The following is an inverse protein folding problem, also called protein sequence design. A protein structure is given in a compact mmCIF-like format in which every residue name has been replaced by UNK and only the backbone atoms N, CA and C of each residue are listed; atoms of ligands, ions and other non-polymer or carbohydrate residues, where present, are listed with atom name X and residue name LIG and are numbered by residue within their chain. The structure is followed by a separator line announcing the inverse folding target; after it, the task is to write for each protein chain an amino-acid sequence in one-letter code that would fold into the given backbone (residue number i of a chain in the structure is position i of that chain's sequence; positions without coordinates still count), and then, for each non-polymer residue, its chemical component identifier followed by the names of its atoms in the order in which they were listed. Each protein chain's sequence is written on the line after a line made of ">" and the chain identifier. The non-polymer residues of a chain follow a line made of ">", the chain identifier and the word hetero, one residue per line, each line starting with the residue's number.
data_IF_907411941335
#
_entry.id   IF_907411941335
#
_cell.length_a   1.000
_cell.length_b   1.000
_cell.length_c   1.000
_cell.angle_alpha   90.00
_cell.angle_beta   90.00
_cell.angle_gamma   90.00
#
_symmetry.space_group_name_H-M   'P 1'
#
loop_
_entity.id
_entity.type
_entity.pdbx_description
1 polymer ?
#
# COMPACT_ATOMS: atom_id res chain seq x y z
N UNK A 1 -13.50 40.77 56.14
CA UNK A 1 -13.35 40.23 54.27
C UNK A 1 -12.54 38.93 54.53
N UNK A 2 -14.15 38.28 53.81
CA UNK A 2 -14.15 36.49 53.35
C UNK A 2 -13.62 36.31 52.10
N UNK A 3 -12.16 36.15 51.93
CA UNK A 3 -12.01 35.30 50.66
C UNK A 3 -12.37 33.63 50.37
N UNK A 4 -12.91 33.52 49.67
CA UNK A 4 -13.38 32.27 49.52
C UNK A 4 -12.28 31.78 48.43
N UNK A 5 -12.00 30.74 48.17
CA UNK A 5 -10.95 30.49 47.66
C UNK A 5 -11.58 30.29 46.02
N UNK A 6 -10.97 30.51 45.30
CA UNK A 6 -11.71 29.94 43.50
C UNK A 6 -11.08 28.73 43.58
N UNK A 7 -12.21 27.92 42.33
CA UNK A 7 -12.14 26.52 42.67
C UNK A 7 -10.69 25.95 41.35
N UNK A 8 -9.65 25.07 41.86
CA UNK A 8 -9.03 24.44 41.07
C UNK A 8 -9.36 24.20 39.79
N UNK A 9 -8.99 24.72 38.92
CA UNK A 9 -8.86 24.03 37.67
C UNK A 9 -8.32 23.11 37.29
N UNK A 10 -8.83 21.56 37.21
CA UNK A 10 -8.66 20.72 37.38
C UNK A 10 -7.57 20.68 35.66
N UNK A 11 -6.32 20.26 35.89
CA UNK A 11 -5.11 20.19 35.12
C UNK A 11 -5.81 18.47 34.67
N UNK A 12 -5.96 18.58 33.44
CA UNK A 12 -6.12 16.82 33.19
C UNK A 12 -4.92 16.00 33.54
N UNK A 13 -4.34 15.19 34.20
CA UNK A 13 -3.44 13.84 34.44
C UNK A 13 -2.71 13.81 33.30
N UNK A 14 -2.23 14.01 32.65
CA UNK A 14 -1.12 14.06 30.93
C UNK A 14 -0.90 12.89 31.14
N UNK A 15 -0.65 11.88 32.07
CA UNK A 15 -0.10 10.86 32.30
C UNK A 15 -0.84 9.48 31.50
N UNK A 16 -1.74 9.55 31.75
CA UNK A 16 -3.34 8.88 30.81
C UNK A 16 -3.61 9.30 29.21
N UNK A 17 -3.09 8.83 28.70
CA UNK A 17 -3.37 8.67 27.05
C UNK A 17 -4.76 7.96 26.80
N UNK A 18 -5.72 8.47 26.67
CA UNK A 18 -7.01 7.60 26.25
C UNK A 18 -6.52 6.68 24.91
N UNK A 19 -7.17 5.38 25.33
CA UNK A 19 -6.98 4.72 24.38
C UNK A 19 -8.47 5.16 23.24
N UNK A 20 -8.19 5.19 22.21
CA UNK A 20 -9.43 5.62 21.26
C UNK A 20 -9.47 4.54 20.30
N UNK A 21 -10.61 4.04 19.46
CA UNK A 21 -10.76 3.27 18.60
C UNK A 21 -9.86 3.44 17.28
N UNK A 22 -9.67 2.58 16.30
CA UNK A 22 -8.86 2.76 15.66
C UNK A 22 -9.90 3.37 14.64
N UNK A 23 -9.05 4.42 13.93
CA UNK A 23 -9.55 5.33 13.14
C UNK A 23 -10.02 4.76 11.60
N UNK A 24 -11.09 4.76 11.28
CA UNK A 24 -11.01 4.31 9.45
C UNK A 24 -11.95 4.84 8.80
N UNK A 25 -11.42 5.36 7.40
CA UNK A 25 -12.66 5.69 6.71
C UNK A 25 -14.15 5.30 6.73
N UNK A 26 -15.42 5.59 6.78
CA UNK A 26 -16.36 5.34 6.54
C UNK A 26 -16.19 4.81 4.92
N UNK A 27 -16.95 3.80 4.51
CA UNK A 27 -17.06 3.34 3.48
C UNK A 27 -17.94 4.15 2.48
N UNK A 28 -17.14 4.56 0.93
CA UNK A 28 -17.88 5.25 0.21
C UNK A 28 -17.07 6.65 0.37
N UNK A 29 -15.79 6.94 1.06
CA UNK A 29 -15.44 8.00 1.46
C UNK A 29 -14.26 7.89 0.41
N UNK A 30 -13.59 8.93 0.34
CA UNK A 30 -12.07 8.78 -0.83
C UNK A 30 -11.09 9.88 0.05
N UNK A 31 -11.46 10.04 1.47
CA UNK A 31 -10.15 10.81 2.08
C UNK A 31 -10.25 10.02 3.63
N UNK A 32 -9.10 10.72 4.37
CA UNK A 32 -8.69 10.12 5.20
C UNK A 32 -9.68 10.89 6.11
N UNK A 33 -9.90 9.48 7.28
CA UNK A 33 -10.59 9.94 8.80
C UNK A 33 -10.01 11.00 9.36
N UNK A 34 -11.46 12.00 9.78
CA UNK A 34 -11.36 13.22 10.34
C UNK A 34 -10.59 13.39 11.24
N UNK A 35 -10.23 12.01 12.09
CA UNK A 35 -9.87 11.74 13.55
C UNK A 35 -8.45 12.19 12.94
N UNK A 36 -7.67 12.05 11.85
CA UNK A 36 -6.50 12.84 11.62
C UNK A 36 -6.06 13.44 11.58
N UNK A 37 -6.88 15.31 11.77
CA UNK A 37 -6.30 16.46 11.55
C UNK A 37 -6.33 16.33 13.10
N UNK A 38 -7.51 15.87 13.96
CA UNK A 38 -7.47 16.22 15.58
C UNK A 38 -6.39 15.53 16.18
N UNK A 39 -6.13 14.34 15.76
CA UNK A 39 -4.82 13.72 16.39
C UNK A 39 -3.67 14.65 15.84
N UNK A 40 -3.40 14.82 15.02
CA UNK A 40 -2.10 15.41 14.94
C UNK A 40 -1.88 16.74 15.72
N UNK A 41 -3.24 17.66 16.11
CA UNK A 41 -3.21 18.91 16.85
C UNK A 41 -2.82 18.36 18.17
N UNK A 42 -3.75 17.79 18.68
CA UNK A 42 -4.20 17.48 19.73
C UNK A 42 -3.70 16.57 20.73
N UNK A 43 -3.47 15.46 19.87
CA UNK A 43 -2.37 13.79 20.58
C UNK A 43 -2.02 13.42 19.55
N UNK A 44 -0.29 13.71 19.02
CA UNK A 44 -0.23 13.39 17.72
C UNK A 44 0.85 11.86 17.98
N UNK A 45 0.77 11.23 19.52
CA UNK A 45 1.09 10.40 19.98
C UNK A 45 -0.05 9.73 20.72
N UNK A 46 -1.24 9.02 20.08
CA UNK A 46 -1.83 8.54 20.52
C UNK A 46 -1.65 6.72 20.66
N UNK A 47 -2.82 6.68 22.21
CA UNK A 47 -3.19 5.16 22.25
C UNK A 47 -3.98 4.37 21.29
N UNK A 48 -4.44 3.52 20.14
CA UNK A 48 -5.73 2.85 19.45
C UNK A 48 -6.12 1.52 19.60
N UNK A 49 -6.82 1.15 19.80
CA UNK A 49 -7.59 -0.35 20.17
C UNK A 49 -7.73 -0.50 18.41
N UNK A 50 -7.15 -1.94 18.33
CA UNK A 50 -7.11 -2.57 17.09
C UNK A 50 -8.26 -3.47 17.50
N UNK A 51 -8.78 -3.44 15.98
CA UNK A 51 -10.13 -4.64 16.31
C UNK A 51 -10.07 -6.01 16.51
N UNK A 52 -9.09 -6.32 16.74
CA UNK A 52 -8.65 -7.68 17.63
C UNK A 52 -8.30 -7.88 19.05
N UNK A 53 -8.88 -6.54 19.79
CA UNK A 53 -8.48 -5.98 21.10
C UNK A 53 -6.95 -5.76 21.20
N UNK A 54 -6.05 -5.73 21.07
CA UNK A 54 -4.90 -5.37 21.21
C UNK A 54 -4.63 -3.83 21.45
N UNK A 55 -3.56 -2.84 21.81
CA UNK A 55 -3.10 -2.15 21.78
C UNK A 55 -2.05 -0.94 21.13
N UNK A 56 -1.92 -0.66 20.41
CA UNK A 56 -0.86 0.16 19.51
C UNK A 56 -0.86 2.29 20.02
N UNK A 57 0.36 2.04 19.99
CA UNK A 57 1.20 3.47 19.84
C UNK A 57 0.39 4.50 18.10
N UNK A 58 0.10 5.26 18.26
CA UNK A 58 -0.55 5.58 17.05
C UNK A 58 0.19 7.18 16.60
N UNK A 59 0.71 7.48 15.88
CA UNK A 59 1.31 8.51 15.30
C UNK A 59 1.33 9.37 14.10
N UNK A 60 0.73 10.91 14.17
CA UNK A 60 0.21 10.96 13.23
C UNK A 60 0.63 12.19 12.45
N UNK A 61 1.57 13.06 13.63
CA UNK A 61 2.72 14.50 12.44
C UNK A 61 3.51 13.51 11.67
N UNK A 62 3.89 14.68 10.35
CA UNK A 62 4.45 14.15 9.44
C UNK A 62 5.91 13.90 10.21
N UNK A 63 6.98 15.01 11.27
CA UNK A 63 8.17 14.40 11.58
C UNK A 63 8.29 13.17 12.16
N UNK A 64 7.06 12.63 12.88
CA UNK A 64 7.39 11.49 14.36
C UNK A 64 7.26 10.42 13.15
N UNK A 65 6.09 10.44 11.98
CA UNK A 65 5.84 8.92 11.27
C UNK A 65 7.06 9.11 10.59
N UNK A 66 7.91 10.17 10.25
CA UNK A 66 9.07 10.08 9.11
C UNK A 66 10.13 9.13 10.18
N UNK A 67 10.64 9.79 11.17
CA UNK A 67 11.56 9.29 12.11
C UNK A 67 10.76 7.77 12.26
N UNK A 68 9.88 7.61 12.69
CA UNK A 68 9.62 6.15 13.57
C UNK A 68 9.27 5.14 12.67
N UNK A 69 9.13 5.10 10.56
CA UNK A 69 9.49 4.08 10.01
C UNK A 69 11.25 4.04 9.70
N UNK A 70 11.93 5.13 9.61
CA UNK A 70 13.19 4.77 9.91
C UNK A 70 14.09 4.38 10.82
N UNK A 71 13.52 3.96 11.63
CA UNK A 71 14.08 3.98 13.46
C UNK A 71 14.73 2.67 13.81
N UNK A 72 15.68 2.08 13.75
CA UNK A 72 16.53 0.69 13.75
C UNK A 72 15.65 -0.31 15.09
N UNK A 73 15.31 0.59 16.29
CA UNK A 73 14.71 -0.15 17.51
C UNK A 73 13.19 0.08 17.14
N UNK A 74 12.40 0.28 16.12
CA UNK A 74 11.34 -0.40 15.87
C UNK A 74 11.50 -1.20 14.21
N UNK A 75 11.37 -2.84 14.68
CA UNK A 75 11.14 -3.75 13.52
C UNK A 75 9.77 -4.11 13.45
N UNK A 76 9.55 -4.84 11.98
CA UNK A 76 8.42 -5.58 11.69
C UNK A 76 8.37 -6.30 12.54
N UNK A 77 7.32 -7.04 13.00
CA UNK A 77 6.74 -8.31 14.03
C UNK A 77 6.93 -9.09 13.01
N UNK A 78 6.55 -10.25 13.41
CA UNK A 78 6.18 -11.65 12.94
C UNK A 78 4.94 -11.59 13.18
N UNK A 79 4.04 -12.16 11.67
CA UNK A 79 2.81 -12.08 11.93
C UNK A 79 2.20 -13.24 12.75
N UNK A 80 3.12 -13.50 13.43
CA UNK A 80 2.96 -14.93 14.26
C UNK A 80 3.10 -14.63 15.79
N UNK A 81 3.92 -13.25 16.16
CA UNK A 81 3.53 -13.07 17.16
C UNK A 81 3.54 -11.76 17.63
N UNK A 82 2.48 -10.67 16.43
CA UNK A 82 1.76 -9.96 17.01
C UNK A 82 1.20 -8.98 15.84
N UNK A 83 0.10 -8.48 15.62
CA UNK A 83 -0.63 -8.19 16.64
C UNK A 83 -0.93 -9.97 16.91
N UNK A 84 -1.36 -10.82 17.78
CA UNK A 84 -2.02 -12.14 17.92
C UNK A 84 -3.19 -12.17 17.33
N UNK A 85 -3.22 -12.99 16.19
CA UNK A 85 -4.63 -13.16 15.69
C UNK A 85 -5.74 -13.93 15.84
N UNK A 86 -6.84 -14.07 16.01
CA UNK A 86 -7.34 -15.17 16.30
C UNK A 86 -7.50 -16.07 15.87
N UNK A 87 -6.97 -16.81 16.56
CA UNK A 87 -6.48 -18.60 16.39
C UNK A 87 -4.97 -19.14 15.80
N UNK A 88 -3.89 -17.86 16.36
CA UNK A 88 -2.77 -18.37 16.11
C UNK A 88 -1.96 -18.39 17.61
N UNK A 89 -1.52 -19.67 17.86
CA UNK A 89 -1.02 -19.32 19.24
C UNK A 89 0.74 -19.03 18.94
N UNK A 90 1.05 -18.66 20.26
CA UNK A 90 2.94 -18.09 19.94
C UNK A 90 3.39 -19.77 19.60
N UNK A 91 4.08 -19.58 18.36
CA UNK A 91 5.20 -20.49 18.15
C UNK A 91 4.64 -21.31 16.79
N UNK A 92 3.09 -21.02 16.59
CA UNK A 92 3.22 -21.63 15.07
C UNK A 92 3.62 -20.51 14.61
N UNK A 93 3.94 -21.61 13.43
CA UNK A 93 4.99 -21.49 11.88
C UNK A 93 3.87 -20.15 11.30
N UNK A 94 4.85 -19.11 10.95
CA UNK A 94 3.95 -18.33 9.94
C UNK A 94 3.83 -19.03 8.90
N UNK A 95 2.54 -19.02 8.21
CA UNK A 95 2.21 -18.91 6.94
C UNK A 95 3.00 -18.64 5.86
N UNK A 96 2.92 -17.20 5.60
CA UNK A 96 4.01 -16.65 4.66
C UNK A 96 4.56 -15.65 5.39
N UNK A 97 5.95 -16.14 5.22
CA UNK A 97 7.06 -15.09 5.15
C UNK A 97 7.59 -14.48 4.35
N UNK A 98 7.05 -13.08 4.07
CA UNK A 98 7.41 -12.13 3.14
C UNK A 98 8.68 -11.37 3.08
N UNK A 99 9.93 -10.75 2.38
CA UNK A 99 10.79 -9.92 2.86
C UNK A 99 10.59 -8.74 3.41
N UNK A 100 9.08 -8.30 4.08
CA UNK A 100 8.45 -7.33 4.75
C UNK A 100 8.60 -7.75 6.02
N UNK A 101 8.72 -9.29 6.71
CA UNK A 101 9.05 -9.41 7.86
C UNK A 101 10.49 -9.72 8.30
N UNK A 102 11.27 -9.59 7.40
CA UNK A 102 12.95 -10.04 7.45
C UNK A 102 13.07 -8.68 7.89
N UNK A 103 14.23 -8.62 8.90
CA UNK A 103 15.31 -7.69 9.12
C UNK A 103 16.75 -7.46 9.23
N UNK A 104 17.52 -6.91 9.47
CA UNK A 104 19.03 -7.22 9.34
C UNK A 104 19.67 -7.39 7.92
N UNK A 105 20.82 -8.44 9.10
CA UNK A 105 21.88 -8.83 7.47
C UNK A 105 20.94 -9.26 6.31
N UNK A 106 19.75 -10.24 6.62
CA UNK A 106 19.36 -11.22 5.62
C UNK A 106 18.20 -10.40 4.86
N UNK A 107 17.33 -9.24 5.29
CA UNK A 107 16.76 -8.38 4.40
C UNK A 107 17.02 -7.55 3.53
N UNK A 108 18.59 -6.85 4.10
CA UNK A 108 18.94 -6.26 3.44
C UNK A 108 20.31 -6.98 1.97
N UNK A 109 20.52 -8.29 2.38
CA UNK A 109 21.32 -9.19 1.16
C UNK A 109 19.67 -9.63 0.20
N UNK A 110 18.35 -10.01 0.58
CA UNK A 110 17.68 -9.81 -0.72
C UNK A 110 16.90 -8.98 -1.17
N UNK A 111 16.98 -7.72 -0.67
CA UNK A 111 16.50 -6.71 -0.88
C UNK A 111 17.81 -6.26 -2.22
N UNK A 112 18.70 -5.94 -1.90
CA UNK A 112 20.38 -5.91 -2.94
C UNK A 112 19.96 -6.67 -4.02
N UNK A 113 20.08 -8.38 -3.59
CA UNK A 113 19.68 -9.10 -5.33
C UNK A 113 18.72 -8.98 -6.08
N UNK A 114 17.63 -8.25 -5.29
CA UNK A 114 16.01 -8.09 -6.41
C UNK A 114 16.06 -6.73 -6.76
N UNK A 115 16.82 -5.56 -6.19
CA UNK A 115 16.32 -4.17 -6.40
C UNK A 115 16.43 -3.77 -7.67
N UNK A 116 17.22 -4.50 -8.47
CA UNK A 116 17.75 -4.33 -9.78
C UNK A 116 16.49 -4.07 -11.07
N UNK A 117 15.34 -5.11 -10.66
CA UNK A 117 14.04 -5.18 -11.75
C UNK A 117 13.33 -3.49 -11.54
N UNK A 118 13.61 -3.07 -10.30
CA UNK A 118 12.52 -2.16 -9.93
C UNK A 118 13.70 -0.81 -9.75
N UNK A 119 14.83 -0.72 -10.24
CA UNK A 119 15.50 0.36 -10.02
C UNK A 119 14.81 2.08 -11.14
N UNK A 120 15.14 2.90 -11.12
CA UNK A 120 14.29 3.95 -12.35
C UNK A 120 14.67 3.26 -13.66
N UNK A 121 15.80 2.23 -14.08
CA UNK A 121 16.79 2.47 -14.93
C UNK A 121 15.69 1.16 -15.67
N UNK A 122 15.66 0.13 -15.16
CA UNK A 122 14.58 -0.79 -15.87
C UNK A 122 13.20 -0.51 -16.18
N UNK A 123 12.65 -0.07 -14.79
CA UNK A 123 11.86 0.45 -14.65
C UNK A 123 11.29 1.44 -16.40
N UNK A 124 12.20 1.84 -16.44
CA UNK A 124 12.13 3.18 -17.72
C UNK A 124 12.44 2.38 -18.75
N UNK A 125 13.44 1.23 -18.79
CA UNK A 125 13.52 0.29 -20.09
C UNK A 125 12.09 -0.77 -20.13
N UNK A 126 11.08 -0.75 -19.09
CA UNK A 126 9.95 -1.63 -18.88
C UNK A 126 9.24 -0.70 -19.81
N UNK A 127 8.86 0.64 -20.02
CA UNK A 127 7.64 1.58 -20.27
C UNK A 127 6.94 1.24 -21.25
N UNK A 128 7.55 0.96 -22.56
CA UNK A 128 6.45 0.14 -23.54
C UNK A 128 6.17 -0.99 -23.30
N UNK A 129 6.67 -1.96 -22.26
CA UNK A 129 5.74 -3.41 -22.19
C UNK A 129 4.81 -3.11 -21.01
N UNK A 130 4.46 -1.37 -20.81
CA UNK A 130 3.46 -1.43 -19.61
C UNK A 130 2.40 -0.96 -20.27
N UNK A 131 2.75 0.00 -21.21
CA UNK A 131 2.07 0.62 -22.66
C UNK A 131 1.40 -0.16 -23.05
N UNK A 132 1.74 -1.25 -23.27
CA UNK A 132 1.14 -2.46 -24.00
C UNK A 132 0.29 -3.69 -23.05
N UNK A 133 0.48 -3.30 -22.26
CA UNK A 133 -0.35 -4.00 -21.33
C UNK A 133 -1.46 -3.36 -21.35
N UNK A 134 -1.69 -1.63 -20.77
CA UNK A 134 -2.40 -0.91 -21.26
C UNK A 134 -3.58 -0.76 -21.91
N UNK A 135 -2.96 -0.55 -23.34
CA UNK A 135 -3.19 -0.67 -24.19
C UNK A 135 -4.19 -1.71 -24.87
N UNK A 136 -3.63 -3.43 -24.65
CA UNK A 136 -4.15 -4.36 -24.76
C UNK A 136 -5.83 -4.72 -24.11
N UNK A 137 -5.92 -3.95 -22.58
CA UNK A 137 -7.28 -4.08 -22.36
C UNK A 137 -8.25 -2.67 -22.31
N UNK A 138 -7.29 -1.75 -22.26
CA UNK A 138 -8.44 -0.41 -23.39
C UNK A 138 -9.06 -1.01 -24.83
N UNK A 139 -7.95 -1.63 -25.49
CA UNK A 139 -8.76 -1.79 -26.84
C UNK A 139 -10.55 -2.55 -26.63
N UNK A 140 -11.11 -3.55 -26.72
CA UNK A 140 -12.06 -4.20 -25.58
C UNK A 140 -12.71 -3.16 -25.41
N UNK A 141 -12.26 -2.55 -24.19
CA UNK A 141 -12.92 -1.14 -23.13
C UNK A 141 -13.64 -0.33 -24.01
N UNK A 142 -12.57 -0.11 -24.67
CA UNK A 142 -13.19 1.28 -25.57
C UNK A 142 -14.52 0.44 -26.68
N UNK A 143 -14.57 -0.36 -27.36
CA UNK A 143 -15.22 -0.90 -28.09
C UNK A 143 -16.56 -1.36 -27.69
N UNK A 144 -16.40 -1.49 -26.49
CA UNK A 144 -17.51 -2.13 -25.30
C UNK A 144 -19.20 -0.89 -24.91
N UNK A 145 -20.09 -1.47 -24.26
CA UNK A 145 -20.97 -0.96 -24.33
C UNK A 145 -20.99 0.49 -23.34
N UNK A 146 -21.30 1.29 -23.04
CA UNK A 146 -21.60 2.54 -21.94
C UNK A 146 -22.63 2.25 -20.95
N UNK A 147 -22.67 2.46 -20.01
CA UNK A 147 -21.24 2.71 -18.94
C UNK A 147 -20.87 1.26 -18.64
N UNK A 148 -19.09 1.54 -18.99
CA UNK A 148 -18.63 0.10 -18.72
C UNK A 148 -17.68 0.27 -17.24
N UNK A 149 -17.86 -0.72 -17.03
CA UNK A 149 -16.58 -0.45 -15.64
C UNK A 149 -15.44 -0.45 -15.39
N UNK A 150 -14.80 0.49 -15.53
CA UNK A 150 -13.27 0.61 -15.38
C UNK A 150 -12.55 -0.12 -14.77
N UNK A 151 -12.83 -0.25 -13.61
CA UNK A 151 -12.14 -1.37 -12.28
C UNK A 151 -11.97 -2.27 -12.86
N UNK A 152 -12.67 -2.96 -12.64
CA UNK A 152 -13.12 -4.30 -13.32
C UNK A 152 -12.04 -4.99 -14.55
N UNK A 153 -12.44 -3.94 -15.59
CA UNK A 153 -12.09 -4.52 -17.18
C UNK A 153 -10.90 -3.64 -17.33
N UNK A 154 -10.45 -2.80 -16.68
CA UNK A 154 -8.71 -2.04 -16.62
C UNK A 154 -8.07 -2.25 -15.24
N UNK A 155 -8.42 -1.31 -14.64
CA UNK A 155 -7.88 -0.86 -13.62
C UNK A 155 -7.12 -2.42 -12.76
N UNK A 156 -7.84 -3.33 -12.24
CA UNK A 156 -7.99 -4.14 -12.07
C UNK A 156 -6.23 -5.40 -12.54
N UNK A 157 -7.24 -5.15 -13.59
CA UNK A 157 -6.50 -6.86 -14.49
C UNK A 157 -5.10 -6.14 -15.28
N UNK A 158 -4.98 -4.25 -14.92
CA UNK A 158 -3.49 -3.93 -15.64
C UNK A 158 -2.35 -4.10 -14.69
N UNK A 159 -2.31 -3.85 -13.13
CA UNK A 159 -1.50 -3.67 -12.43
C UNK A 159 -0.82 -5.40 -12.72
N UNK A 160 -1.92 -6.04 -12.67
CA UNK A 160 -1.64 -7.92 -12.60
C UNK A 160 -0.68 -7.82 -13.74
N UNK A 161 -1.55 -7.44 -14.86
CA UNK A 161 -0.44 -8.06 -16.19
C UNK A 161 0.96 -7.05 -16.06
N UNK A 162 0.87 -6.24 -15.76
CA UNK A 162 2.51 -5.55 -15.42
C UNK A 162 3.60 -6.68 -14.64
N UNK A 163 2.69 -6.97 -12.89
CA UNK A 163 3.32 -7.85 -12.28
C UNK A 163 3.47 -9.23 -13.03
N UNK A 164 2.72 -9.96 -13.43
CA UNK A 164 3.50 -10.89 -14.28
C UNK A 164 4.18 -11.15 -15.24
N UNK A 165 4.16 -10.05 -15.94
CA UNK A 165 5.70 -9.55 -16.95
C UNK A 165 6.78 -9.38 -15.86
N UNK A 166 6.40 -8.65 -14.99
CA UNK A 166 8.21 -8.55 -14.21
C UNK A 166 8.62 -9.76 -13.82
N UNK A 167 7.52 -10.76 -13.07
CA UNK A 167 7.62 -11.58 -11.68
C UNK A 167 8.53 -12.67 -12.77
N UNK A 168 7.59 -12.94 -14.52
CA UNK A 168 7.66 -13.98 -14.92
C UNK A 168 6.85 -14.83 -14.96
N UNK A 169 5.40 -14.79 -14.21
CA UNK A 169 4.29 -15.69 -14.04
C UNK A 169 3.31 -15.22 -15.10
N UNK A 170 2.82 -16.32 -15.61
CA UNK A 170 2.07 -16.36 -16.77
C UNK A 170 0.64 -15.92 -16.43
N UNK A 171 0.25 -14.89 -17.06
CA UNK A 171 -1.37 -14.00 -17.16
C UNK A 171 -2.46 -14.55 -17.14
N UNK A 172 -2.04 -15.52 -17.99
CA UNK A 172 -3.34 -16.92 -18.20
C UNK A 172 -3.67 -17.45 -16.81
N UNK A 173 -2.53 -17.85 -16.12
CA UNK A 173 -2.84 -18.17 -14.41
C UNK A 173 -3.47 -17.67 -13.44
N UNK A 174 -4.14 -15.97 -13.74
CA UNK A 174 -4.37 -15.13 -12.68
C UNK A 174 -5.73 -15.99 -12.42
N UNK A 175 -6.66 -16.48 -12.64
CA UNK A 175 -7.82 -17.15 -12.06
C UNK A 175 -7.59 -18.18 -11.48
N UNK A 176 -6.30 -19.09 -11.16
CA UNK A 176 -5.66 -19.56 -10.50
C UNK A 176 -5.32 -19.00 -9.28
N UNK A 177 -4.15 -17.64 -9.54
CA UNK A 177 -3.24 -17.38 -7.84
C UNK A 177 -3.66 -16.28 -7.65
N UNK A 178 -5.17 -15.04 -8.05
CA UNK A 178 -5.40 -14.04 -7.80
C UNK A 178 -6.47 -14.51 -6.08
N UNK A 179 -7.17 -15.30 -6.64
CA UNK A 179 -8.09 -15.60 -5.25
C UNK A 179 -7.33 -16.42 -4.17
N UNK A 180 -6.70 -17.10 -4.30
CA UNK A 180 -5.33 -17.61 -3.67
C UNK A 180 -4.43 -16.68 -2.50
N UNK A 181 -4.22 -15.60 -3.70
CA UNK A 181 -3.26 -14.39 -3.34
C UNK A 181 -4.25 -13.23 -2.09
N UNK A 182 -5.44 -13.37 -2.62
CA UNK A 182 -6.21 -12.56 -1.69
C UNK A 182 -6.56 -13.19 -0.09
N UNK A 183 -7.05 -14.75 -0.38
CA UNK A 183 -6.89 -15.54 0.66
C UNK A 183 -5.62 -15.66 1.60
N UNK A 184 -4.38 -15.53 0.89
CA UNK A 184 -3.25 -15.35 1.84
C UNK A 184 -3.00 -14.54 2.41
N UNK A 185 -3.82 -13.77 2.10
CA UNK A 185 -3.79 -12.24 3.09
C UNK A 185 -4.48 -11.73 3.83
N UNK A 186 -5.33 -12.86 4.38
CA UNK A 186 -6.11 -13.06 5.15
C UNK A 186 -7.01 -11.75 5.39
N UNK A 187 -7.95 -11.16 4.84
CA UNK A 187 -9.25 -9.82 5.21
C UNK A 187 -10.21 -10.81 5.86
N UNK A 188 -10.91 -12.34 5.09
CA UNK A 188 -11.99 -12.43 5.11
C UNK A 188 -12.04 -14.12 5.39
N UNK A 189 -10.68 -14.74 5.51
CA UNK A 189 -11.05 -16.39 5.80
C UNK A 189 -10.94 -16.84 6.91
N UNK A 190 -10.67 -18.22 7.57
CA UNK A 190 -10.45 -18.92 8.63
C UNK A 190 -9.01 -19.06 8.49
N UNK A 191 -8.48 -19.17 9.36
CA UNK A 191 -6.80 -19.46 9.39
C UNK A 191 -6.20 -20.64 8.79
N UNK A 192 -7.20 -21.88 8.67
CA UNK A 192 -6.87 -22.54 8.04
C UNK A 192 -7.48 -22.35 6.22
N UNK A 193 -7.88 -22.20 5.80
CA UNK A 193 -7.96 -21.41 4.40
C UNK A 193 -6.79 -20.64 3.74
N UNK A 194 -6.42 -19.76 4.90
CA UNK A 194 -5.36 -18.80 4.46
C UNK A 194 -4.16 -20.05 4.40
N UNK A 195 -3.87 -20.95 5.28
CA UNK A 195 -2.71 -21.64 4.91
C UNK A 195 -2.68 -22.57 4.00
N UNK A 196 -3.98 -23.03 3.86
CA UNK A 196 -3.93 -23.73 2.26
C UNK A 196 -4.27 -22.95 0.84
N UNK A 197 -4.44 -21.84 1.06
CA UNK A 197 -3.94 -21.07 -0.29
C UNK A 197 -2.63 -20.72 -0.25
N UNK A 198 -1.70 -20.17 0.83
CA UNK A 198 -0.12 -20.02 1.12
C UNK A 198 0.51 -21.34 0.65
N UNK A 199 -0.60 -22.38 0.76
CA UNK A 199 0.61 -24.05 0.98
C UNK A 199 0.26 -23.91 -1.53
N UNK A 200 -0.79 -23.59 -1.43
CA UNK A 200 -0.79 -24.19 -3.16
C UNK A 200 -0.20 -23.07 -3.66
N UNK A 201 0.13 -21.92 -3.09
CA UNK A 201 0.71 -20.26 -3.83
C UNK A 201 2.35 -20.62 -4.24
N UNK A 202 2.32 -21.63 -2.57
CA UNK A 202 4.30 -22.14 -2.63
C UNK A 202 4.30 -23.03 -3.64
N UNK A 203 3.42 -24.17 -3.60
CA UNK A 203 3.88 -25.31 -4.92
C UNK A 203 4.04 -24.95 -6.20
N UNK A 204 2.53 -23.56 -6.53
CA UNK A 204 3.09 -23.06 -7.90
C UNK A 204 4.04 -22.16 -7.82
N UNK A 205 4.61 -21.63 -6.71
CA UNK A 205 5.53 -20.92 -7.35
C UNK A 205 7.18 -21.54 -7.79
N UNK A 206 7.41 -22.74 -6.73
CA UNK A 206 7.91 -23.88 -6.58
C UNK A 206 8.21 -24.52 -8.44
N UNK A 207 7.10 -24.76 -8.63
CA UNK A 207 6.62 -25.19 -10.40
C UNK A 207 7.37 -24.44 -11.54
N UNK A 208 7.14 -22.83 -10.61
CA UNK A 208 7.30 -21.66 -11.81
C UNK A 208 8.83 -21.56 -11.83
N UNK A 209 9.59 -21.82 -10.28
CA UNK A 209 11.34 -21.84 -10.79
C UNK A 209 11.52 -22.68 -11.47
N UNK A 210 11.30 -24.42 -10.70
CA UNK A 210 11.75 -25.21 -11.88
C UNK A 210 11.33 -24.96 -13.34
N UNK A 211 10.57 -24.71 -13.58
CA UNK A 211 10.46 -24.38 -15.21
C UNK A 211 11.40 -23.10 -15.63
N UNK A 212 11.69 -22.29 -14.83
CA UNK A 212 12.60 -21.11 -15.03
C UNK A 212 14.10 -21.68 -15.55
N UNK A 213 14.26 -22.60 -14.52
CA UNK A 213 15.80 -23.47 -14.72
C UNK A 213 15.87 -23.57 -16.13
N UNK A 214 14.77 -24.42 -16.33
CA UNK A 214 14.91 -25.04 -17.47
C UNK A 214 14.88 -24.48 -18.71
N UNK A 215 14.21 -23.30 -18.84
CA UNK A 215 13.65 -22.34 -19.64
C UNK A 215 13.68 -20.41 -19.23
N UNK A 216 14.72 -20.36 -18.95
CA UNK A 216 15.04 -18.91 -18.97
C UNK A 216 14.97 -17.84 -19.15
N UNK A 217 13.96 -16.86 -18.67
CA UNK A 217 13.13 -15.67 -19.34
C UNK A 217 14.15 -14.32 -18.64
N UNK A 218 13.94 -13.06 -19.46
CA UNK A 218 14.26 -12.11 -18.45
C UNK A 218 13.22 -11.59 -17.73
N UNK A 219 13.33 -12.28 -16.57
CA UNK A 219 12.03 -12.16 -15.75
C UNK A 219 12.75 -12.42 -14.16
N UNK A 220 12.20 -11.73 -13.24
CA UNK A 220 12.17 -11.91 -12.01
C UNK A 220 12.79 -13.51 -11.28
N UNK A 221 12.27 -14.45 -11.82
CA UNK A 221 11.77 -15.67 -11.17
C UNK A 221 13.05 -15.97 -11.54
N UNK A 222 13.62 -16.15 -13.21
CA UNK A 222 14.52 -16.75 -13.79
C UNK A 222 16.09 -15.99 -13.01
N UNK A 223 16.07 -14.54 -12.81
CA UNK A 223 17.04 -14.23 -11.97
C UNK A 223 17.19 -14.71 -10.49
N UNK A 224 16.20 -15.05 -9.69
CA UNK A 224 16.06 -16.07 -8.28
C UNK A 224 16.63 -17.15 -8.45
N UNK A 225 16.01 -17.96 -9.56
CA UNK A 225 16.87 -19.17 -10.11
C UNK A 225 18.43 -18.95 -9.94
N UNK A 226 18.95 -18.17 -10.70
CA UNK A 226 20.47 -17.55 -10.87
C UNK A 226 20.75 -17.21 -9.46
N UNK A 227 20.44 -16.63 -8.66
CA UNK A 227 20.81 -16.61 -7.44
C UNK A 227 21.28 -18.03 -6.31
N UNK A 228 19.85 -18.59 -6.49
CA UNK A 228 20.10 -20.10 -5.58
C UNK A 228 21.21 -21.24 -6.79
N UNK A 229 21.77 -20.82 -7.89
CA UNK A 229 22.68 -21.54 -8.17
C UNK A 229 23.61 -21.20 -8.37
N UNK A 230 24.05 -19.60 -7.85
CA UNK A 230 25.38 -18.85 -7.21
C UNK A 230 25.95 -19.67 -5.55
N UNK A 231 24.13 -19.85 -4.81
CA UNK A 231 24.25 -20.00 -3.77
C UNK A 231 24.21 -18.95 -2.86
N UNK A 232 23.80 -17.74 -3.39
CA UNK A 232 23.74 -16.41 -2.51
C UNK A 232 22.22 -16.36 -1.90
N UNK A 233 21.36 -17.21 -2.51
CA UNK A 233 20.21 -17.09 -2.40
C UNK A 233 19.37 -18.79 -1.77
N UNK A 234 19.08 -19.12 -0.71
CA UNK A 234 18.53 -20.55 -0.97
C UNK A 234 17.32 -20.53 -1.59
N UNK A 235 16.13 -22.28 -1.97
CA UNK A 235 15.19 -22.09 -2.40
C UNK A 235 14.17 -21.68 -2.04
N UNK A 236 14.01 -22.00 -0.50
CA UNK A 236 13.17 -21.47 0.58
C UNK A 236 12.54 -20.00 0.50
N UNK A 237 14.10 -18.91 0.00
CA UNK A 237 14.01 -17.67 0.45
C UNK A 237 13.36 -17.33 -1.18
N UNK A 238 13.82 -17.74 -2.22
CA UNK A 238 13.31 -17.67 -3.64
C UNK A 238 12.09 -17.89 -3.69
N UNK A 239 11.17 -18.61 -3.61
CA UNK A 239 9.68 -19.03 -3.04
C UNK A 239 9.12 -18.17 -2.49
N UNK A 240 9.78 -17.74 -1.05
CA UNK A 240 8.87 -16.44 -0.29
C UNK A 240 8.64 -14.90 -0.98
N UNK A 241 10.05 -15.04 -1.64
CA UNK A 241 10.36 -13.62 -2.71
C UNK A 241 9.22 -13.59 -3.71
N UNK A 242 8.83 -14.97 -4.38
CA UNK A 242 7.94 -14.66 -5.74
C UNK A 242 6.43 -14.55 -4.97
N UNK A 243 6.52 -15.37 -3.91
CA UNK A 243 5.25 -15.00 -3.17
C UNK A 243 4.80 -13.56 -2.74
N UNK A 244 6.06 -12.91 -2.26
CA UNK A 244 5.80 -11.12 -1.83
C UNK A 244 5.40 -10.39 -3.12
N UNK A 245 5.70 -10.96 -4.32
CA UNK A 245 5.94 -9.91 -4.90
C UNK A 245 4.39 -10.28 -5.68
N UNK A 246 3.75 -11.53 -5.63
CA UNK A 246 2.47 -11.79 -6.19
C UNK A 246 1.27 -10.98 -5.36
N UNK A 247 1.56 -11.20 -3.78
CA UNK A 247 1.04 -10.52 -2.85
C UNK A 247 0.64 -9.07 -2.89
N UNK A 248 2.00 -8.33 -2.42
CA UNK A 248 2.16 -7.39 -2.50
C UNK A 248 2.19 -5.98 -3.48
N UNK A 249 2.14 -6.94 -4.80
CA UNK A 249 2.38 -5.94 -6.02
C UNK A 249 1.28 -5.94 -6.70
N UNK A 250 -0.14 -6.42 -7.19
CA UNK A 250 -0.76 -5.66 -7.66
C UNK A 250 -2.04 -5.36 -6.84
N UNK A 251 -2.32 -5.60 -5.55
CA UNK A 251 -3.52 -5.22 -4.43
C UNK A 251 -3.63 -3.35 -4.31
N UNK A 252 -2.46 -3.18 -3.81
CA UNK A 252 -2.04 -1.86 -3.31
C UNK A 252 -1.84 -1.03 -4.53
N UNK A 253 -1.58 -1.37 -5.93
CA UNK A 253 -1.25 -0.67 -7.38
C UNK A 253 -3.03 -0.76 -7.47
N UNK A 254 -3.81 -1.42 -7.65
CA UNK A 254 -5.18 -1.94 -8.37
C UNK A 254 -5.75 -0.65 -7.50
N UNK A 255 -5.33 -0.69 -5.91
CA UNK A 255 -6.44 -0.09 -5.37
C UNK A 255 -5.98 1.71 -4.82
N UNK A 256 -4.62 2.03 -5.68
CA UNK A 256 -3.83 3.00 -5.62
C UNK A 256 -4.81 3.84 -7.08
N UNK A 257 -4.57 3.18 -8.45
CA UNK A 257 -4.81 3.44 -9.49
C UNK A 257 -6.88 3.84 -9.21
N UNK A 258 -7.34 2.96 -8.77
CA UNK A 258 -8.56 3.10 -8.57
C UNK A 258 -9.45 4.53 -8.15
N UNK A 259 -8.38 4.10 -6.89
CA UNK A 259 -9.03 5.96 -6.18
C UNK A 259 -8.14 7.49 -7.01
N UNK A 260 -7.06 7.08 -7.05
CA UNK A 260 -6.72 7.97 -7.83
C UNK A 260 -7.34 8.51 -9.08
N UNK A 261 -7.95 7.82 -10.61
CA UNK A 261 -8.73 8.27 -11.28
C UNK A 261 -10.39 8.44 -11.04
N UNK A 262 -10.73 8.02 -9.69
CA UNK A 262 -12.30 8.56 -9.17
C UNK A 262 -11.78 9.71 -8.51
N UNK A 263 -10.73 10.10 -7.81
CA UNK A 263 -10.54 11.49 -7.16
C UNK A 263 -10.41 12.32 -8.72
N UNK A 264 -9.42 11.79 -9.66
CA UNK A 264 -9.40 13.05 -10.93
C UNK A 264 -10.76 13.26 -11.28
N UNK A 265 -12.08 12.32 -11.93
CA UNK A 265 -13.37 12.17 -12.00
C UNK A 265 -14.10 12.93 -10.94
N UNK A 266 -13.46 12.85 -9.78
CA UNK A 266 -14.87 14.06 -9.17
C UNK A 266 -14.18 15.27 -8.52
N UNK A 267 -13.01 15.71 -8.92
CA UNK A 267 -12.58 17.17 -9.02
C UNK A 267 -12.79 17.85 -10.20
N UNK A 268 -13.81 18.64 -10.03
CA UNK A 268 -14.08 19.60 -11.45
C UNK A 268 -13.11 19.78 -12.82
N UNK A 269 -12.74 19.08 -13.18
CA UNK A 269 -12.00 19.89 -14.41
C UNK A 269 -10.45 18.85 -14.25
N UNK A 270 -9.94 18.50 -13.42
CA UNK A 270 -8.54 17.73 -12.78
C UNK A 270 -8.64 16.45 -14.26
N UNK A 271 -9.20 16.23 -14.57
CA UNK A 271 -9.21 15.07 -15.46
C UNK A 271 -8.32 15.77 -16.91
N UNK A 272 -9.51 16.58 -17.16
CA UNK A 272 -9.47 17.66 -18.47
C UNK A 272 -7.95 18.55 -18.46
N UNK A 273 -8.31 19.04 -17.26
CA UNK A 273 -6.55 19.87 -17.00
C UNK A 273 -5.26 18.90 -17.17
N UNK A 274 -5.36 18.09 -16.64
CA UNK A 274 -4.30 17.00 -17.12
C UNK A 274 -4.01 16.06 -18.29
N UNK A 275 -4.99 16.18 -19.11
CA UNK A 275 -5.21 15.59 -20.41
C UNK A 275 -4.80 16.69 -21.22
N UNK A 276 -4.95 17.95 -21.23
CA UNK A 276 -4.41 18.92 -21.98
C UNK A 276 -2.94 19.63 -21.83
N UNK A 277 -2.73 19.41 -20.48
CA UNK A 277 -1.54 19.79 -19.84
C UNK A 277 -0.08 18.62 -19.17
N UNK A 278 -0.08 17.39 -20.49
CA UNK A 278 0.13 16.46 -19.97
C UNK A 278 1.92 16.99 -19.18
N UNK A 279 2.60 18.21 -19.30
CA UNK A 279 3.66 19.04 -18.66
C UNK A 279 3.76 18.61 -17.07
N UNK A 280 2.39 18.60 -16.55
CA UNK A 280 1.83 18.67 -15.14
C UNK A 280 1.93 17.19 -14.57
N UNK A 281 1.70 15.98 -15.57
CA UNK A 281 1.83 14.74 -15.16
C UNK A 281 2.48 14.28 -14.34
N UNK A 282 3.96 14.46 -14.01
CA UNK A 282 4.86 13.95 -13.41
C UNK A 282 4.71 14.22 -11.80
N UNK A 283 4.58 16.12 -12.01
CA UNK A 283 3.99 16.51 -10.10
C UNK A 283 2.62 15.65 -9.98
N UNK A 284 1.54 15.49 -11.06
CA UNK A 284 0.52 15.45 -10.80
C UNK A 284 0.57 13.87 -10.03
N UNK A 285 0.95 12.82 -10.35
CA UNK A 285 1.20 11.73 -10.11
C UNK A 285 2.23 11.29 -8.32
N UNK A 286 2.28 12.52 -8.25
CA UNK A 286 3.38 12.66 -6.59
C UNK A 286 2.46 13.61 -5.56
N UNK A 287 1.35 14.04 -6.50
CA UNK A 287 0.11 14.89 -5.50
C UNK A 287 -0.93 13.55 -5.39
N UNK A 288 -1.50 12.95 -6.27
CA UNK A 288 -1.95 11.67 -6.46
C UNK A 288 -1.26 11.10 -5.29
N UNK A 289 -0.06 10.44 -5.46
CA UNK A 289 0.45 9.21 -4.03
C UNK A 289 0.20 10.09 -2.75
N UNK A 290 0.43 11.32 -2.89
CA UNK A 290 0.08 12.19 -1.34
C UNK A 290 -1.52 11.96 -0.86
N UNK A 291 -2.29 12.30 -2.36
CA UNK A 291 -3.57 13.04 -1.84
C UNK A 291 -4.33 11.53 -1.52
N UNK A 292 -4.47 10.21 -2.09
CA UNK A 292 -4.82 9.07 -1.93
C UNK A 292 -4.39 8.09 -0.69
N UNK A 293 -5.39 8.35 0.52
CA UNK A 293 -4.64 7.30 1.38
C UNK A 293 -4.73 5.37 1.28
N UNK A 294 -3.69 4.66 0.26
CA UNK A 294 -3.76 3.77 0.32
C UNK A 294 -3.13 2.93 1.16
N UNK A 295 -3.36 3.49 2.51
CA UNK A 295 -2.66 2.62 4.03
C UNK A 295 -2.87 3.91 5.08
N UNK A 296 -4.13 3.61 5.27
CA UNK A 296 -4.36 4.06 6.47
C UNK A 296 -4.22 2.96 7.89
N UNK A 297 -3.02 3.66 8.70
CA UNK A 297 -2.41 2.75 9.47
C UNK A 297 -1.76 1.17 9.65
N UNK A 298 -1.94 0.53 8.44
CA UNK A 298 -1.94 -0.68 7.87
C UNK A 298 -0.74 -1.22 8.49
N UNK A 299 0.70 -0.18 8.47
CA UNK A 299 2.02 -1.17 8.91
C UNK A 299 2.33 -0.50 10.38
N UNK A 300 2.37 -1.93 10.90
CA UNK A 300 2.46 -2.26 11.87
C UNK A 300 4.28 -2.55 12.51
N UNK A 301 4.51 -1.76 13.63
CA UNK A 301 6.18 -2.18 14.10
C UNK A 301 5.80 -2.22 15.48
N UNK A 302 7.19 -2.95 15.74
CA UNK A 302 7.22 -3.22 16.98
C UNK A 302 8.31 -2.99 18.01
N UNK A 303 8.54 -1.57 18.83
CA UNK A 303 9.47 -1.48 19.79
C UNK A 303 10.55 -2.60 20.66
N UNK A 304 12.01 -2.89 20.04
CA UNK A 304 12.93 -3.58 20.46
C UNK A 304 13.53 -3.04 21.58
N UNK A 305 13.48 -1.48 21.89
CA UNK A 305 14.04 -0.64 22.84
C UNK A 305 12.96 0.19 23.36
N UNK A 306 12.91 0.75 24.58
CA UNK A 306 11.75 2.09 25.04
C UNK A 306 12.76 3.28 24.17
N UNK A 307 11.65 3.80 23.56
CA UNK A 307 11.32 5.14 22.82
C UNK A 307 10.80 6.02 23.50
N UNK A 308 11.02 7.31 23.77
CA UNK A 308 11.59 8.61 24.09
C UNK A 308 10.53 9.26 23.11
N UNK A 309 9.11 9.95 23.34
CA UNK A 309 8.81 10.87 22.41
C UNK A 309 7.51 11.48 22.71
N UNK A 310 7.44 12.81 22.71
CA UNK A 310 6.96 14.08 23.31
C UNK A 310 6.60 13.44 25.04
N UNK A 311 7.40 13.27 25.74
CA UNK A 311 7.65 12.92 26.59
C UNK A 311 6.82 11.81 27.23
N UNK A 312 6.59 10.93 26.15
CA UNK A 312 5.97 9.35 26.71
C UNK A 312 7.19 8.48 26.54
N UNK A 313 7.01 7.33 27.10
CA UNK A 313 7.50 5.90 26.81
C UNK A 313 6.91 5.18 26.00
N UNK A 314 7.49 4.96 24.87
CA UNK A 314 6.95 3.46 24.32
C UNK A 314 7.73 2.41 24.48
N UNK A 315 7.35 1.63 25.32
CA UNK A 315 8.36 0.73 25.72
C UNK A 315 8.76 -0.50 24.50
N UNK A 316 9.79 -1.41 25.20
CA UNK A 316 10.21 -2.33 24.28
C UNK A 316 8.77 -3.28 24.89
N UNK A 317 8.92 -4.13 23.28
CA UNK A 317 7.44 -4.59 22.73
C UNK A 317 5.95 -4.37 22.69
N UNK A 318 6.16 -2.75 22.81
CA UNK A 318 4.74 -2.14 22.32
C UNK A 318 4.61 -2.13 20.71
N UNK A 319 3.71 -1.93 20.24
CA UNK A 319 3.25 -1.73 19.08
C UNK A 319 3.06 -0.48 18.52
N UNK A 320 3.76 0.20 17.63
CA UNK A 320 3.53 1.65 16.77
C UNK A 320 3.14 1.27 15.38
N UNK A 321 2.11 2.62 14.99
CA UNK A 321 1.14 2.35 13.48
C UNK A 321 1.90 4.00 13.34
N UNK A 322 3.00 3.91 13.11
CA UNK A 322 2.94 5.38 11.83
C UNK A 322 1.82 5.68 10.77
N UNK A 323 1.45 6.46 11.01
CA UNK A 323 -0.19 6.66 10.24
C UNK A 323 0.21 7.73 8.53
N UNK A 324 1.26 7.21 7.33
CA UNK A 324 1.60 7.20 6.43
C UNK A 324 0.40 8.38 5.93
N UNK A 325 -0.99 7.91 5.74
CA UNK A 325 -2.24 8.78 5.41
C UNK A 325 -2.13 10.13 6.30
N UNK A 326 -1.92 9.80 7.59
CA UNK A 326 -2.15 11.42 8.32
C UNK A 326 -0.69 12.36 8.22
N UNK A 327 0.23 11.53 7.74
CA UNK A 327 1.36 12.35 8.17
C UNK A 327 1.63 13.29 6.43
N UNK A 328 0.72 12.44 5.90
CA UNK A 328 0.65 13.18 4.11
C UNK A 328 -0.27 13.99 4.04
N UNK A 329 -1.03 14.60 5.42
CA UNK A 329 -2.03 15.68 5.29
C UNK A 329 -1.65 16.50 6.60
N UNK A 330 -0.44 16.44 6.84
CA UNK A 330 -0.03 17.46 7.73
C UNK A 330 0.37 18.73 7.22
N UNK A 331 -0.63 19.80 8.34
CA UNK A 331 -0.56 21.01 7.59
C UNK A 331 0.68 22.25 8.27
N UNK A 332 1.74 21.77 8.47
CA UNK A 332 2.87 22.05 9.06
C UNK A 332 4.40 21.54 7.53
N UNK A 333 3.26 20.71 7.38
CA UNK A 333 4.67 20.23 5.57
C UNK A 333 3.69 20.46 4.66
N UNK A 334 2.55 20.72 4.16
CA UNK A 334 1.46 20.88 2.94
C UNK A 334 0.55 21.56 3.62
N UNK A 335 0.95 22.76 2.51
CA UNK A 335 0.09 23.78 2.24
C UNK A 335 -1.38 23.40 1.86
N UNK A 336 -2.51 23.77 2.41
CA UNK A 336 -3.70 22.82 2.09
C UNK A 336 -3.90 21.80 1.50
N UNK A 337 -2.64 21.09 3.08
CA UNK A 337 -3.12 19.51 2.88
C UNK A 337 -4.07 18.74 2.28
N UNK A 338 -5.60 19.25 2.90
CA UNK A 338 -6.84 18.23 2.05
C UNK A 338 -7.12 19.06 1.40
N UNK A 339 -6.86 19.95 -0.14
CA UNK A 339 -6.95 20.36 -1.72
C UNK A 339 -6.05 19.35 -2.39
N UNK A 340 -6.58 18.78 -3.42
CA UNK A 340 -5.78 18.25 -4.60
C UNK A 340 -4.97 19.41 -5.48
N UNK A 341 -3.77 19.38 -5.04
CA UNK A 341 -2.72 20.13 -6.06
C UNK A 341 -2.26 19.93 -7.02
N UNK A 342 -2.42 19.50 -8.21
CA UNK A 342 -1.53 18.82 -9.36
C UNK A 342 -0.22 19.98 -9.73
N UNK A 343 -0.03 21.00 -9.54
CA UNK A 343 0.54 21.81 -9.38
C UNK A 343 2.07 22.08 -8.30
N UNK A 344 1.63 21.10 -7.21
CA UNK A 344 2.22 21.20 -5.71
C UNK A 344 3.75 20.58 -6.37
N UNK A 345 4.37 22.12 -6.06
CA UNK A 345 6.22 21.90 -6.13
C UNK A 345 6.94 21.45 -5.21
N UNK A 346 7.14 21.62 -4.24
CA UNK A 346 7.19 20.60 -3.22
C UNK A 346 6.41 19.69 -2.23
N UNK A 347 6.99 17.94 -2.34
CA UNK A 347 5.64 17.11 -2.15
C UNK A 347 6.61 16.28 -1.41
N UNK A 348 6.97 16.20 -0.05
CA UNK A 348 7.69 14.89 0.53
C UNK A 348 7.16 13.95 0.92
N UNK A 349 6.15 13.72 0.18
CA UNK A 349 5.03 12.47 0.86
C UNK A 349 5.62 11.41 1.29
N UNK A 350 5.21 10.82 2.36
CA UNK A 350 5.63 9.22 2.99
C UNK A 350 5.20 8.27 2.54
N UNK A 351 4.31 8.22 1.41
CA UNK A 351 3.39 7.16 0.87
C UNK A 351 4.54 6.00 0.77
N UNK A 352 5.15 6.09 0.31
CA UNK A 352 6.20 4.75 0.26
C UNK A 352 7.23 4.42 1.40
N UNK A 353 7.02 4.91 2.51
CA UNK A 353 7.54 4.72 3.31
C UNK A 353 9.11 5.38 3.85
N UNK A 354 10.08 4.97 4.62
CA UNK A 354 11.54 5.57 4.46
C UNK A 354 12.25 4.38 5.22
N UNK A 355 13.51 4.27 5.10
CA UNK A 355 14.51 3.59 5.55
C UNK A 355 14.15 2.46 5.08
N UNK A 356 15.08 1.40 5.85
CA UNK A 356 15.26 -0.18 5.22
C UNK A 356 14.47 -0.87 4.17
N UNK A 357 12.76 -0.61 4.88
CA UNK A 357 11.56 -0.89 4.04
C UNK A 357 11.03 0.27 3.20
N UNK A 358 11.45 1.47 3.04
CA UNK A 358 11.06 1.80 1.65
C UNK A 358 10.79 0.84 0.75
N UNK A 359 9.17 1.14 0.02
CA UNK A 359 8.80 0.76 -0.45
C UNK A 359 9.58 0.00 -1.93
N UNK A 360 9.93 -1.10 -2.58
CA UNK A 360 10.94 -1.44 -3.54
C UNK A 360 10.45 -0.71 -4.75
N UNK A 361 8.93 -1.22 -4.84
CA UNK A 361 7.99 -1.28 -6.10
C UNK A 361 7.75 0.84 -6.49
N UNK A 362 8.43 1.45 -5.63
CA UNK A 362 8.40 2.52 -6.05
C UNK A 362 7.97 3.32 -7.09
N UNK A 363 9.32 2.95 -8.12
CA UNK A 363 9.62 3.67 -9.35
C UNK A 363 8.39 2.80 -9.95
N UNK A 364 8.23 1.76 -10.23
CA UNK A 364 7.22 0.75 -10.75
C UNK A 364 5.63 0.94 -10.39
N UNK A 365 5.19 1.26 -9.26
CA UNK A 365 3.72 2.30 -9.10
C UNK A 365 3.86 3.57 -9.73
N UNK A 366 4.93 4.23 -9.72
CA UNK A 366 4.84 5.44 -10.65
C UNK A 366 4.60 5.90 -12.06
N UNK A 367 5.40 4.41 -12.93
CA UNK A 367 5.55 4.19 -13.58
C UNK A 367 3.94 3.31 -14.40
N UNK A 368 3.77 2.49 -13.62
CA UNK A 368 2.02 2.57 -13.80
C UNK A 368 0.77 3.30 -13.93
N UNK A 369 0.96 4.06 -12.98
CA UNK A 369 -0.11 5.30 -12.66
C UNK A 369 0.31 6.31 -13.90
N UNK A 370 1.55 6.90 -14.31
CA UNK A 370 1.70 7.65 -15.91
C UNK A 370 1.00 7.14 -16.51
N UNK A 371 1.33 5.49 -17.04
CA UNK A 371 1.24 5.08 -18.01
C UNK A 371 -0.36 4.75 -18.11
N UNK A 372 -1.29 4.39 -16.99
CA UNK A 372 -2.45 4.56 -16.68
C UNK A 372 -3.34 5.66 -17.41
N UNK A 373 -2.59 6.43 -16.67
CA UNK A 373 -3.14 8.29 -17.10
C UNK A 373 -3.24 8.60 -18.56
N UNK A 374 -1.79 8.19 -18.99
CA UNK A 374 -1.50 8.47 -20.95
C UNK A 374 -2.46 7.73 -21.27
N UNK A 375 -2.62 6.70 -21.27
CA UNK A 375 -3.36 5.65 -21.67
C UNK A 375 -4.77 6.12 -21.78
N UNK A 376 -5.39 6.49 -20.68
CA UNK A 376 -6.92 6.88 -20.58
C UNK A 376 -6.88 7.92 -21.02
N UNK A 377 -5.82 9.50 -21.18
CA UNK A 377 -6.25 10.31 -21.74
C UNK A 377 -6.30 10.28 -23.54
N UNK A 378 -5.09 9.33 -23.68
CA UNK A 378 -5.19 9.28 -25.30
C UNK A 378 -6.68 8.29 -26.08
N UNK A 379 -7.06 7.56 -25.20
CA UNK A 379 -8.08 6.78 -25.57
C UNK A 379 -9.81 7.07 -24.47
N UNK A 380 -9.61 7.69 -24.04
CA UNK A 380 -11.13 7.69 -23.41
C UNK A 380 -10.78 9.24 -23.07
N UNK A 381 -10.93 10.35 -24.04
CA UNK A 381 -10.19 12.23 -23.50
C UNK A 381 -11.42 12.14 -22.96
N UNK A 382 -12.67 12.30 -22.64
CA UNK A 382 -14.08 12.75 -22.44
C UNK A 382 -14.34 11.39 -20.90
N UNK A 383 -13.35 10.66 -20.38
CA UNK A 383 -14.00 10.04 -19.69
C UNK A 383 -14.44 10.61 -18.38
N UNK A 384 -15.30 10.09 -17.78
CA UNK A 384 -16.86 10.88 -16.89
C UNK A 384 -17.05 9.55 -16.07
N UNK A 385 -17.71 9.67 -14.74
CA UNK A 385 -18.11 9.17 -14.29
C UNK A 385 -20.00 9.03 -14.28
N UNK A 386 -20.31 7.65 -14.29
CA UNK A 386 -21.74 7.95 -15.18
C UNK A 386 -22.94 8.03 -14.02
N UNK A 387 -23.63 9.03 -14.56
CA UNK A 387 -24.97 9.88 -13.29
C UNK A 387 -25.50 8.72 -12.39
N UNK A 388 -26.17 7.98 -13.09
CA UNK A 388 -26.98 6.64 -12.51
C UNK A 388 -26.51 5.68 -11.91
N UNK A 389 -25.15 5.87 -12.16
CA UNK A 389 -24.14 4.14 -11.63
C UNK A 389 -23.40 4.82 -9.94
N UNK A 390 -23.26 3.94 -9.07
CA UNK A 390 -22.50 4.46 -7.94
C UNK A 390 -21.33 3.40 -7.96
N UNK A 391 -20.22 3.88 -7.47
CA UNK A 391 -18.94 3.11 -7.32
C UNK A 391 -19.69 2.05 -6.16
N UNK A 392 -19.42 0.67 -5.93
CA UNK A 392 -19.62 -0.84 -5.03
C UNK A 392 -18.04 -0.34 -4.34
N UNK A 393 -17.72 -0.31 -3.47
CA UNK A 393 -16.86 0.15 -2.24
C UNK A 393 -16.20 -1.14 -1.54
N UNK A 394 -14.70 -1.37 -1.13
CA UNK A 394 -14.47 -2.19 -0.21
C UNK A 394 -14.95 -2.03 1.45
N UNK A 395 -15.59 -2.86 1.72
CA UNK A 395 -16.32 -2.39 3.07
C UNK A 395 -15.40 -3.25 4.21
N UNK A 396 -14.76 -4.14 3.78
CA UNK A 396 -13.82 -5.08 4.95
C UNK A 396 -12.28 -4.66 4.88
N UNK A 397 -11.85 -3.80 4.56
CA UNK A 397 -10.41 -3.37 4.09
C UNK A 397 -10.25 -1.98 4.85
N UNK A 398 -9.07 -1.83 5.54
CA UNK A 398 -8.87 -0.64 6.42
C UNK A 398 -8.63 0.79 5.30
N UNK A 399 -8.46 -0.23 3.63
CA UNK A 399 -8.12 0.76 2.61
C UNK A 399 -9.05 0.39 2.24
N UNK A 400 -9.99 1.86 1.70
CA UNK A 400 -11.05 1.46 1.09
C UNK A 400 -10.88 2.41 -0.47
N UNK A 401 -11.42 1.16 -1.16
CA UNK A 401 -11.30 1.68 -2.43
C UNK A 401 -11.94 1.39 -3.24
N UNK A 402 -12.73 1.92 -4.06
CA UNK A 402 -13.85 1.24 -5.31
C UNK A 402 -13.40 0.08 -5.92
N UNK A 403 -14.78 -1.34 -5.91
CA UNK A 403 -14.51 -2.25 -6.10
C UNK A 403 -14.94 -2.25 -7.79
N UNK A 404 -15.82 -1.53 -8.07
CA UNK A 404 -16.25 -0.64 -9.59
C UNK A 404 -16.31 0.63 -9.77
N UNK A 405 -15.95 0.66 -11.05
CA UNK A 405 -15.93 2.34 -11.40
C UNK A 405 -17.00 2.32 -12.44
N UNK A 406 -18.38 2.85 -12.59
CA UNK A 406 -19.29 2.98 -13.84
C UNK A 406 -18.61 4.24 -14.68
N UNK A 407 -18.58 4.23 -16.00
CA UNK A 407 -17.81 5.41 -16.36
C UNK A 407 -18.36 5.66 -17.99
N UNK A 408 -18.54 6.45 -18.18
CA UNK A 408 -18.64 6.90 -20.09
C UNK A 408 -17.48 7.85 -20.20
N UNK A 409 -17.39 8.07 -21.78
CA UNK A 409 -16.10 8.50 -22.45
C UNK A 409 -16.53 8.87 -24.07
#
# INVERSE_FOLDING_TARGET
>A
VNTTPEPAVDVPDVSVVPVIELPLPPPGTMGPPKEYQRLRQECPLARVRLPIGATAWYATRYDDVKELVADARLIRPSITDWPPRPGHAPGDEPGLVTMMELEGPRHAALRRALSEPFSVRSVRSGMPRIRRSADRLLDPFVAGDQPGDLVVRFIEPFPVMVMCDLVGIPYEDSDYFLPRADAALGAILTLEEGREATSQLREYITSLLDRKRREPGDDMLTRLVGECDRGALDHESAVNFGLSMLVAGYRTSTMFLADAVLTLLSVPGAYARLRDHRALLPGAVEELLRYVPVMNGVVVLQAVEDIELHGRTIRAGDAVLPVLAAANRDESVFTDPDGLDLCRADNPHLTFGRGAHNCIGSHLARAQMTVCLEALFDRLPDLRLAEDHRPIWEDESPSKSPLTLPVNW
#
